data_IF_048987501801
#
_entry.id   IF_048987501801
#
_cell.length_a   1.000
_cell.length_b   1.000
_cell.length_c   1.000
_cell.angle_alpha   90.00
_cell.angle_beta   90.00
_cell.angle_gamma   90.00
#
_symmetry.space_group_name_H-M   'P 1'
#
loop_
_entity.id
_entity.type
_entity.pdbx_description
1 polymer ?
#
# COMPACT_ATOMS: atom_id res chain seq x y z
N UNK A 1 47.61 -35.59 69.69
CA UNK A 1 46.91 -34.83 69.24
C UNK A 1 47.19 -34.55 67.47
N UNK A 2 45.92 -34.59 67.02
CA UNK A 2 46.14 -34.21 65.63
C UNK A 2 44.80 -33.47 65.49
N UNK A 3 45.00 -32.88 64.79
CA UNK A 3 44.49 -31.16 64.48
C UNK A 3 43.84 -31.89 63.05
N UNK A 4 42.74 -31.63 63.27
CA UNK A 4 42.02 -32.15 61.77
C UNK A 4 41.48 -30.78 60.88
N UNK A 5 41.88 -30.11 59.94
CA UNK A 5 41.53 -28.96 59.47
C UNK A 5 40.45 -29.46 58.52
N UNK A 6 39.18 -29.01 58.65
CA UNK A 6 38.21 -28.90 57.57
C UNK A 6 38.40 -27.60 56.37
N UNK A 7 38.50 -27.96 55.44
CA UNK A 7 38.12 -27.69 54.46
C UNK A 7 37.01 -27.26 53.75
N UNK A 8 36.44 -26.36 53.96
CA UNK A 8 35.08 -25.60 53.75
C UNK A 8 35.02 -25.16 52.20
N UNK A 9 34.11 -25.95 51.22
CA UNK A 9 34.44 -25.12 49.61
C UNK A 9 32.74 -24.79 49.88
N UNK A 10 33.12 -23.57 49.41
CA UNK A 10 31.86 -22.44 48.82
C UNK A 10 31.84 -23.21 47.33
N UNK A 11 30.71 -23.42 47.04
CA UNK A 11 30.18 -23.46 45.73
C UNK A 11 28.86 -22.21 45.52
N UNK A 12 30.05 -21.27 44.14
CA UNK A 12 29.85 -20.33 44.00
C UNK A 12 28.73 -20.93 42.37
N UNK A 13 27.58 -21.18 42.75
CA UNK A 13 26.30 -21.18 41.80
C UNK A 13 26.34 -19.92 40.87
N UNK A 14 26.70 -20.10 39.54
CA UNK A 14 26.71 -18.35 38.78
C UNK A 14 25.22 -19.03 37.76
N UNK A 15 24.43 -18.48 38.35
CA UNK A 15 22.90 -18.82 37.94
C UNK A 15 23.38 -17.62 36.19
N UNK A 16 23.32 -17.98 35.25
CA UNK A 16 23.06 -17.46 34.20
C UNK A 16 21.79 -17.03 33.63
N UNK A 17 21.37 -16.07 34.01
CA UNK A 17 20.05 -15.49 33.43
C UNK A 17 20.06 -15.23 32.35
N UNK A 18 19.50 -16.04 31.13
CA UNK A 18 19.78 -16.12 29.36
C UNK A 18 18.41 -14.94 29.69
N UNK A 19 18.77 -13.54 29.57
CA UNK A 19 17.52 -12.92 28.98
C UNK A 19 17.20 -13.25 27.73
N UNK A 20 16.16 -14.17 27.78
CA UNK A 20 15.35 -14.34 26.38
C UNK A 20 14.30 -12.63 26.21
N UNK A 21 15.62 -11.87 24.84
CA UNK A 21 15.02 -10.66 24.65
C UNK A 21 13.67 -10.98 23.91
N UNK A 22 12.38 -11.22 24.41
CA UNK A 22 10.67 -11.11 23.46
C UNK A 22 11.25 -9.98 22.49
N UNK A 23 11.19 -10.78 21.12
CA UNK A 23 11.20 -10.00 20.00
C UNK A 23 9.68 -9.76 20.34
N UNK A 24 8.77 -8.63 20.79
CA UNK A 24 7.43 -7.93 20.12
C UNK A 24 7.49 -8.13 19.26
N UNK A 25 6.99 -9.20 18.41
CA UNK A 25 6.64 -9.86 17.14
C UNK A 25 5.42 -8.92 16.98
N UNK A 26 5.17 -7.82 16.16
CA UNK A 26 3.91 -7.29 15.71
C UNK A 26 3.08 -8.15 15.65
N UNK A 27 2.19 -8.33 16.53
CA UNK A 27 0.42 -9.39 16.70
C UNK A 27 0.02 -9.49 15.21
N UNK A 28 0.09 -8.53 14.91
CA UNK A 28 -0.89 -7.48 13.48
C UNK A 28 -0.67 -9.00 11.90
N UNK A 29 0.36 -9.64 12.05
CA UNK A 29 1.62 -9.79 10.82
C UNK A 29 1.18 -11.08 11.29
N UNK A 30 0.87 -13.07 10.70
CA UNK A 30 0.89 -14.30 10.80
C UNK A 30 2.14 -14.44 9.57
N UNK A 31 2.67 -15.05 10.10
CA UNK A 31 3.71 -15.69 9.20
C UNK A 31 3.67 -17.51 9.07
N UNK A 32 2.95 -17.92 7.61
CA UNK A 32 2.57 -19.10 7.43
C UNK A 32 2.41 -19.26 5.79
N UNK A 33 3.00 -20.45 5.19
CA UNK A 33 3.21 -20.84 3.78
C UNK A 33 1.84 -20.56 3.56
N UNK A 34 1.32 -20.01 2.02
CA UNK A 34 0.19 -20.00 1.42
C UNK A 34 0.37 -20.33 -0.12
N UNK A 35 -0.32 -19.44 -1.04
CA UNK A 35 -0.15 -19.23 -2.45
C UNK A 35 1.21 -19.25 -2.85
N UNK A 36 1.77 -19.93 -3.13
CA UNK A 36 3.30 -19.85 -4.31
C UNK A 36 3.58 -18.38 -4.54
N UNK A 37 2.46 -17.62 -4.81
CA UNK A 37 2.48 -15.97 -5.41
C UNK A 37 2.17 -14.96 -4.23
N UNK A 38 2.43 -15.56 -3.09
CA UNK A 38 2.35 -14.79 -1.56
C UNK A 38 3.89 -14.49 -1.03
N UNK A 39 4.25 -13.94 -0.25
CA UNK A 39 5.09 -13.64 0.40
C UNK A 39 4.85 -14.38 1.94
N UNK A 40 4.20 -15.13 1.90
CA UNK A 40 4.23 -16.32 3.58
C UNK A 40 3.35 -15.86 4.90
N UNK A 41 3.55 -14.27 4.43
CA UNK A 41 3.22 -12.66 5.27
C UNK A 41 1.39 -13.24 5.43
N UNK A 42 0.76 -12.95 6.64
CA UNK A 42 -0.67 -12.57 6.47
C UNK A 42 -1.28 -10.84 7.25
N UNK A 43 -2.09 -10.49 6.84
CA UNK A 43 -2.81 -9.76 7.45
C UNK A 43 -4.15 -9.50 7.82
N UNK A 44 -4.61 -10.07 9.08
CA UNK A 44 -6.12 -9.69 9.26
C UNK A 44 -6.69 -10.96 8.44
N UNK A 45 -5.96 -12.66 8.14
CA UNK A 45 -6.55 -13.44 7.67
C UNK A 45 -6.19 -13.62 6.09
N UNK A 46 -6.12 -12.11 5.31
CA UNK A 46 -5.44 -11.98 3.98
C UNK A 46 -4.24 -12.40 4.24
N UNK A 47 -3.81 -13.10 2.74
CA UNK A 47 -2.19 -13.54 2.40
C UNK A 47 -1.64 -12.26 1.44
N UNK A 48 -0.64 -11.62 1.85
CA UNK A 48 0.14 -10.35 0.81
C UNK A 48 0.48 -11.31 0.05
N UNK A 49 0.16 -10.71 -1.46
CA UNK A 49 0.78 -10.68 -3.07
C UNK A 49 2.30 -10.42 -2.99
N UNK A 50 3.03 -11.32 -3.66
CA UNK A 50 4.33 -10.47 -4.59
C UNK A 50 3.59 -9.24 -5.07
N UNK A 51 5.16 -8.06 -5.08
CA UNK A 51 4.64 -6.68 -5.30
C UNK A 51 5.41 -7.63 -7.16
N UNK A 52 4.32 -6.49 -7.97
CA UNK A 52 4.93 -6.67 -9.07
C UNK A 52 6.08 -5.92 -9.52
N UNK A 53 7.36 -6.49 -10.26
CA UNK A 53 8.69 -6.07 -10.26
C UNK A 53 7.97 -4.69 -11.49
N UNK A 54 8.99 -4.20 -11.41
CA UNK A 54 9.32 -2.94 -12.32
C UNK A 54 9.56 -4.02 -14.27
N UNK A 55 9.57 -5.00 -14.24
CA UNK A 55 9.38 -5.86 -15.37
C UNK A 55 8.27 -6.10 -16.00
N UNK A 56 7.48 -6.18 -15.19
CA UNK A 56 5.85 -5.98 -15.76
C UNK A 56 5.11 -4.72 -16.38
N UNK A 57 6.02 -3.64 -16.40
CA UNK A 57 5.84 -2.10 -16.72
C UNK A 57 4.80 -2.01 -18.26
N UNK A 58 5.22 -3.11 -18.87
CA UNK A 58 4.58 -2.95 -20.24
C UNK A 58 2.91 -3.42 -19.88
N UNK A 59 2.86 -4.33 -18.81
CA UNK A 59 1.48 -4.65 -18.72
C UNK A 59 0.52 -3.44 -18.27
N UNK A 60 1.23 -2.68 -17.80
CA UNK A 60 0.40 -1.35 -16.99
C UNK A 60 0.03 -0.27 -18.00
N UNK A 61 0.90 -0.53 -19.17
CA UNK A 61 0.06 0.58 -20.27
C UNK A 61 -0.38 0.07 -21.31
N UNK A 62 -0.52 -1.29 -21.28
CA UNK A 62 -1.92 -2.02 -22.32
C UNK A 62 -3.05 -1.17 -22.46
N UNK A 63 -3.15 -1.20 -24.11
CA UNK A 63 -4.39 -0.55 -24.25
C UNK A 63 -5.75 -1.04 -24.16
N UNK A 64 -5.99 -2.36 -23.25
CA UNK A 64 -7.30 -3.07 -22.91
C UNK A 64 -7.44 -2.63 -21.65
N UNK A 65 -6.76 -1.87 -20.92
CA UNK A 65 -7.51 -0.83 -19.34
C UNK A 65 -8.67 -0.05 -19.74
N UNK A 66 -9.00 0.57 -20.98
CA UNK A 66 -9.83 1.15 -20.84
C UNK A 66 -11.19 0.13 -20.87
N UNK A 67 -11.54 -1.48 -21.63
CA UNK A 67 -12.78 -1.91 -21.60
C UNK A 67 -12.21 -2.56 -20.42
N UNK A 68 -11.19 -3.60 -19.53
CA UNK A 68 -10.47 -3.93 -18.39
C UNK A 68 -11.53 -3.35 -17.41
N UNK A 69 -10.97 -2.27 -17.18
CA UNK A 69 -10.55 -1.40 -15.95
C UNK A 69 -11.83 -0.03 -15.90
N UNK A 70 -12.20 0.81 -17.35
CA UNK A 70 -12.38 2.20 -17.14
C UNK A 70 -12.04 3.18 -16.63
N UNK A 71 -10.41 3.10 -17.09
CA UNK A 71 -9.85 3.80 -16.28
C UNK A 71 -10.47 5.59 -16.76
N UNK A 72 -11.46 5.76 -17.70
CA UNK A 72 -11.45 7.02 -17.64
C UNK A 72 -12.87 7.28 -16.96
N UNK A 73 -13.16 6.45 -16.22
CA UNK A 73 -14.66 6.15 -15.09
C UNK A 73 -13.87 6.51 -14.25
N UNK A 74 -13.10 6.00 -13.90
CA UNK A 74 -12.08 5.77 -12.51
C UNK A 74 -11.60 7.36 -12.01
N UNK A 75 -10.65 7.96 -13.14
CA UNK A 75 -10.83 9.22 -12.98
C UNK A 75 -12.02 10.37 -12.43
N UNK A 76 -13.27 10.13 -13.48
CA UNK A 76 -14.39 10.78 -13.36
C UNK A 76 -14.78 10.88 -11.84
N UNK A 77 -15.04 9.47 -11.81
CA UNK A 77 -15.50 9.11 -10.16
C UNK A 77 -14.66 10.13 -9.05
N UNK A 78 -13.73 9.99 -9.24
CA UNK A 78 -12.81 11.40 -8.29
C UNK A 78 -13.03 12.45 -8.21
N UNK A 79 -13.96 13.17 -9.11
CA UNK A 79 -14.12 14.42 -9.12
C UNK A 79 -13.00 15.24 -8.94
N UNK A 80 -11.85 15.23 -9.72
CA UNK A 80 -10.72 15.93 -9.35
C UNK A 80 -11.01 17.36 -9.73
N UNK A 81 -10.82 18.53 -8.26
CA UNK A 81 -10.78 19.89 -8.98
C UNK A 81 -9.24 20.23 -9.14
N UNK A 82 -8.96 21.60 -10.30
CA UNK A 82 -8.18 22.32 -10.05
C UNK A 82 -7.60 22.68 -9.11
N UNK A 83 -6.29 23.15 -8.24
CA UNK A 83 -5.65 23.64 -7.56
C UNK A 83 -5.77 21.74 -6.15
N UNK A 84 -5.64 21.01 -6.70
CA UNK A 84 -6.13 19.78 -5.26
C UNK A 84 -4.60 19.38 -5.57
N UNK A 85 -4.35 18.52 -4.60
CA UNK A 85 -3.35 17.97 -4.43
C UNK A 85 -3.44 16.26 -4.49
N UNK A 86 -3.32 16.01 -5.62
CA UNK A 86 -3.29 14.25 -5.36
C UNK A 86 -2.39 13.07 -5.04
N UNK A 87 -2.01 11.86 -4.81
CA UNK A 87 -1.20 11.09 -4.88
C UNK A 87 -1.66 10.00 -5.04
N UNK A 88 -0.94 9.28 -5.96
CA UNK A 88 -1.52 7.89 -6.73
C UNK A 88 0.05 7.32 -5.60
N UNK A 89 -0.37 6.03 -4.99
CA UNK A 89 0.64 5.30 -4.72
C UNK A 89 0.74 3.98 -4.90
N UNK A 90 1.59 3.96 -5.10
CA UNK A 90 1.97 2.69 -5.96
C UNK A 90 1.95 2.69 -8.16
N UNK A 91 2.30 4.05 -7.98
CA UNK A 91 2.38 4.66 -9.45
C UNK A 91 2.91 3.84 -10.27
N UNK A 92 3.45 2.97 -10.31
CA UNK A 92 4.49 2.05 -11.48
C UNK A 92 4.65 3.26 -12.45
N UNK A 93 4.21 2.72 -13.81
CA UNK A 93 4.83 3.52 -15.11
C UNK A 93 3.90 5.11 -15.02
N UNK A 94 3.26 5.77 -13.78
CA UNK A 94 2.75 6.54 -14.04
C UNK A 94 1.21 6.91 -14.66
N UNK A 95 0.90 5.65 -15.47
CA UNK A 95 -0.55 5.39 -16.06
C UNK A 95 -1.84 6.39 -15.88
N UNK A 96 -2.18 6.32 -14.44
CA UNK A 96 -3.08 7.12 -13.85
C UNK A 96 -2.60 8.52 -13.70
N UNK A 97 -1.09 8.62 -12.81
CA UNK A 97 -0.54 10.23 -12.85
C UNK A 97 -0.72 11.08 -14.27
N UNK A 98 -0.26 10.86 -14.90
CA UNK A 98 -0.45 11.64 -16.54
C UNK A 98 -1.71 11.48 -16.64
N UNK A 99 -2.79 10.86 -16.42
CA UNK A 99 -3.97 11.03 -16.27
C UNK A 99 -4.75 12.19 -15.42
N UNK A 100 -4.56 12.04 -14.45
CA UNK A 100 -4.96 13.08 -13.24
C UNK A 100 -4.18 14.39 -13.71
N UNK A 101 -2.92 14.32 -13.91
CA UNK A 101 -2.17 15.65 -13.76
C UNK A 101 -2.84 17.24 -14.77
N UNK A 102 -3.21 17.07 -15.73
CA UNK A 102 -3.98 18.08 -16.73
C UNK A 102 -5.50 18.45 -16.37
N UNK A 103 -5.44 17.54 -15.28
CA UNK A 103 -7.18 18.03 -14.26
C UNK A 103 -6.82 18.67 -13.07
N UNK A 104 -5.86 18.30 -12.62
CA UNK A 104 -5.25 19.12 -11.20
C UNK A 104 -4.69 20.01 -11.54
N UNK A 105 -4.46 20.70 -12.58
CA UNK A 105 -3.35 21.87 -12.58
C UNK A 105 -4.17 23.34 -12.63
N UNK A 106 -4.05 24.10 -11.67
CA UNK A 106 -2.74 24.40 -11.08
C UNK A 106 -1.92 23.73 -9.69
N UNK A 107 -2.91 22.89 -9.45
CA UNK A 107 -2.66 21.43 -8.23
C UNK A 107 -1.67 20.76 -8.68
N UNK A 108 -0.95 19.62 -8.18
CA UNK A 108 0.19 18.37 -8.47
C UNK A 108 -0.39 17.07 -7.94
N UNK A 109 -0.08 16.29 -8.89
CA UNK A 109 0.21 14.71 -8.51
C UNK A 109 1.24 14.38 -7.78
N UNK A 110 1.26 13.79 -6.53
CA UNK A 110 2.48 13.14 -6.26
C UNK A 110 2.47 11.53 -6.74
N UNK A 111 3.52 11.04 -7.22
CA UNK A 111 4.04 9.78 -7.62
C UNK A 111 4.59 9.35 -6.74
N UNK A 112 3.92 7.89 -6.13
CA UNK A 112 4.74 7.82 -4.98
C UNK A 112 4.64 6.04 -5.34
N UNK A 113 6.13 5.42 -5.79
CA UNK A 113 6.47 4.09 -5.47
C UNK A 113 7.70 3.95 -4.99
N UNK A 114 7.90 2.35 -4.38
CA UNK A 114 9.21 1.83 -3.84
C UNK A 114 10.13 1.55 -4.70
N UNK A 115 9.82 1.29 -6.05
CA UNK A 115 10.93 0.85 -7.38
C UNK A 115 11.56 2.07 -8.13
N UNK A 116 12.60 2.48 -7.42
CA UNK A 116 13.75 3.56 -8.52
C UNK A 116 13.18 3.41 -9.78
N UNK A 117 13.35 2.12 -10.96
CA UNK A 117 12.65 2.05 -11.98
C UNK A 117 11.87 2.33 -12.30
N UNK A 118 10.63 2.50 -11.65
CA UNK A 118 9.20 3.21 -12.09
C UNK A 118 9.62 4.67 -11.92
N UNK A 119 9.88 5.26 -11.01
CA UNK A 119 9.84 6.74 -10.62
C UNK A 119 10.89 7.55 -11.42
N UNK A 120 12.16 6.67 -12.37
CA UNK A 120 12.71 6.95 -13.52
C UNK A 120 12.32 6.58 -14.64
N UNK A 121 11.00 5.97 -14.62
CA UNK A 121 10.57 6.02 -16.23
C UNK A 121 9.26 7.30 -15.54
N UNK A 122 8.72 7.68 -14.97
CA UNK A 122 7.99 8.59 -14.75
C UNK A 122 8.76 10.24 -15.20
N UNK A 123 9.53 9.90 -14.27
CA UNK A 123 10.95 11.15 -14.67
C UNK A 123 10.88 11.32 -15.97
N UNK A 124 11.49 10.17 -16.74
CA UNK A 124 11.24 10.43 -18.39
C UNK A 124 10.39 10.87 -19.04
N UNK A 125 8.87 10.56 -18.78
CA UNK A 125 7.96 10.47 -19.01
C UNK A 125 7.49 12.10 -19.03
N UNK A 126 7.52 12.41 -17.57
CA UNK A 126 7.32 14.02 -17.70
C UNK A 126 8.40 14.80 -18.56
N UNK A 127 9.39 14.81 -18.79
CA UNK A 127 10.49 15.02 -19.53
C UNK A 127 9.99 15.44 -20.96
N UNK A 128 9.50 13.90 -21.66
CA UNK A 128 9.31 13.94 -22.52
C UNK A 128 8.13 14.54 -23.57
N UNK A 129 6.88 14.97 -22.36
CA UNK A 129 5.43 15.69 -22.17
C UNK A 129 5.47 16.56 -21.80
N UNK A 130 6.75 17.09 -21.41
CA UNK A 130 6.57 18.51 -20.34
C UNK A 130 5.53 18.61 -19.64
N UNK A 131 5.68 18.24 -18.85
CA UNK A 131 4.59 17.81 -17.72
C UNK A 131 5.49 18.25 -16.23
N UNK A 132 4.70 19.21 -15.68
CA UNK A 132 5.44 20.38 -14.64
C UNK A 132 4.72 19.86 -13.18
N UNK A 133 3.68 19.22 -13.39
CA UNK A 133 2.89 19.27 -11.62
C UNK A 133 2.44 17.94 -11.40
N UNK A 134 3.56 17.09 -11.79
CA UNK A 134 3.99 15.58 -11.60
C UNK A 134 5.18 15.45 -10.46
N UNK A 135 5.00 15.10 -9.54
CA UNK A 135 6.52 14.69 -8.33
C UNK A 135 6.41 13.60 -8.10
N UNK A 136 7.95 12.51 -8.41
CA UNK A 136 7.79 12.02 -8.24
C UNK A 136 8.61 11.59 -6.72
N UNK A 137 7.93 10.72 -5.65
CA UNK A 137 8.62 10.53 -4.68
C UNK A 137 8.51 8.91 -4.34
N UNK A 138 10.19 8.68 -4.16
CA UNK A 138 9.88 7.60 -3.11
C UNK A 138 9.79 6.89 -1.65
N UNK A 139 8.51 6.26 -1.45
CA UNK A 139 8.12 5.50 -0.79
C UNK A 139 9.33 4.52 -0.06
N UNK A 140 8.45 3.61 1.03
CA UNK A 140 9.12 2.62 1.26
C UNK A 140 8.11 1.73 1.75
N UNK A 141 8.36 0.42 2.60
CA UNK A 141 7.28 -0.38 2.65
C UNK A 141 6.50 -0.50 3.72
N UNK A 142 6.72 0.88 4.61
CA UNK A 142 6.01 1.49 5.59
C UNK A 142 5.55 2.68 5.62
N UNK A 143 5.88 3.44 4.82
CA UNK A 143 5.82 5.38 4.75
C UNK A 143 5.61 5.69 2.86
N UNK A 144 4.61 6.16 2.86
CA UNK A 144 4.83 6.76 1.78
C UNK A 144 5.17 8.19 1.15
N UNK A 145 6.00 8.77 2.34
CA UNK A 145 7.08 9.57 2.54
C UNK A 145 6.26 11.44 2.16
N UNK A 146 5.26 11.47 2.47
CA UNK A 146 4.64 12.47 2.22
C UNK A 146 4.22 13.63 3.71
N UNK A 147 4.45 14.86 3.01
CA UNK A 147 4.16 15.88 4.49
C UNK A 147 2.73 15.42 4.66
N UNK A 148 2.32 15.46 6.28
CA UNK A 148 1.22 15.71 7.05
C UNK A 148 0.04 16.45 6.08
N UNK A 149 -1.33 16.61 6.12
CA UNK A 149 -1.81 17.36 5.44
C UNK A 149 -1.58 17.67 4.27
N UNK A 150 -0.97 17.19 3.95
CA UNK A 150 -0.34 17.81 2.08
C UNK A 150 -1.61 17.16 1.07
N UNK A 151 -2.27 15.99 1.11
CA UNK A 151 -3.35 15.86 0.15
C UNK A 151 -4.32 15.86 0.16
N UNK A 152 -5.20 16.31 -1.04
CA UNK A 152 -6.66 16.61 -0.91
C UNK A 152 -7.45 14.60 -1.21
N UNK A 153 -6.60 13.69 -2.20
CA UNK A 153 -6.92 12.41 -2.54
C UNK A 153 -5.77 11.67 -2.99
N UNK A 154 -5.84 10.22 -2.26
CA UNK A 154 -5.63 9.17 -2.82
C UNK A 154 -6.12 8.35 -3.34
N UNK A 155 -4.82 8.14 -4.22
CA UNK A 155 -5.83 6.84 -5.46
C UNK A 155 -4.41 5.63 -4.91
N UNK A 156 -4.70 4.41 -4.97
CA UNK A 156 -4.80 3.12 -4.72
C UNK A 156 -5.35 2.02 -6.25
N UNK A 157 -4.70 1.71 -6.99
CA UNK A 157 -4.99 1.06 -7.83
C UNK A 157 -4.29 -0.43 -7.84
N UNK A 158 -5.14 -1.16 -7.54
CA UNK A 158 -4.30 -3.28 -7.61
C UNK A 158 -3.32 -3.18 -7.63
N UNK A 159 -3.01 -2.20 -6.02
CA UNK A 159 -1.45 -2.49 -5.51
C UNK A 159 -1.65 -2.55 -3.70
N UNK A 160 -2.95 -1.92 -3.07
CA UNK A 160 -3.02 -2.65 -1.97
C UNK A 160 -2.54 -3.95 -1.03
N UNK A 161 -3.35 -4.89 -1.85
CA UNK A 161 -3.13 -6.71 -1.75
C UNK A 161 -1.93 -6.52 -1.78
N UNK A 162 -0.22 -5.97 -2.59
CA UNK A 162 0.89 -6.32 -2.38
C UNK A 162 1.51 -5.61 -1.06
N UNK A 163 1.12 -4.57 -0.63
CA UNK A 163 1.92 -3.64 0.71
C UNK A 163 2.01 -4.69 1.75
N UNK A 164 3.30 -4.83 2.41
CA UNK A 164 4.01 -5.57 2.88
C UNK A 164 4.16 -5.81 4.57
N UNK A 165 3.59 -3.90 4.69
CA UNK A 165 3.34 -3.66 5.79
C UNK A 165 1.64 -2.78 5.84
N UNK A 166 0.93 -3.05 5.37
CA UNK A 166 -0.55 -2.49 4.65
C UNK A 166 -0.86 -1.34 5.75
N UNK A 167 -1.36 -2.20 7.33
CA UNK A 167 -1.02 -1.14 8.30
C UNK A 167 -0.74 0.38 8.15
N UNK A 168 1.05 0.35 8.39
CA UNK A 168 1.58 1.24 8.56
C UNK A 168 1.15 2.10 7.48
N UNK A 169 1.71 1.58 5.77
CA UNK A 169 1.47 2.15 4.69
C UNK A 169 -0.09 3.29 4.99
N UNK A 170 -1.10 2.48 5.54
CA UNK A 170 -2.47 3.23 5.68
C UNK A 170 -2.63 4.38 6.50
N UNK A 171 -1.58 3.65 7.80
CA UNK A 171 -1.30 5.09 8.86
C UNK A 171 -0.50 6.01 8.46
N UNK A 172 0.50 6.47 7.44
CA UNK A 172 1.20 7.33 6.89
C UNK A 172 0.42 7.84 5.70
N UNK A 173 -0.40 7.10 4.87
CA UNK A 173 -1.28 7.89 4.00
C UNK A 173 -2.29 8.81 4.81
N UNK A 174 -2.99 7.97 6.01
CA UNK A 174 -3.99 8.87 7.21
C UNK A 174 -3.39 9.68 7.51
N UNK A 175 -2.29 9.99 7.83
CA UNK A 175 -1.34 11.36 8.13
C UNK A 175 -1.44 12.26 7.03
N UNK A 176 -0.82 11.91 5.72
CA UNK A 176 -0.52 12.89 4.46
C UNK A 176 -2.06 13.13 4.31
N UNK A 177 -3.22 13.03 4.09
CA UNK A 177 -4.29 13.56 3.90
C UNK A 177 -5.09 14.15 4.91
N UNK A 178 -5.34 15.54 3.94
CA UNK A 178 -6.16 16.76 4.78
C UNK A 178 -7.38 16.54 5.50
N UNK A 179 -7.66 17.07 6.30
CA UNK A 179 -9.15 17.05 6.64
C UNK A 179 -10.59 16.75 5.63
N UNK A 180 -10.89 16.27 5.89
CA UNK A 180 -12.17 15.62 4.71
C UNK A 180 -11.72 15.41 3.30
N UNK A 181 -10.20 15.03 3.41
CA UNK A 181 -9.55 14.13 2.45
C UNK A 181 -9.95 12.75 2.10
N UNK A 182 -9.54 12.20 0.94
CA UNK A 182 -10.41 11.21 0.68
C UNK A 182 -9.51 10.10 0.08
N UNK A 183 -9.50 8.61 0.63
CA UNK A 183 -8.78 7.75 -0.41
C UNK A 183 -9.29 6.83 -1.48
N UNK A 184 -8.96 6.63 -2.82
CA UNK A 184 -9.84 5.94 -3.36
C UNK A 184 -8.78 4.87 -3.61
N UNK A 185 -9.59 3.61 -2.88
CA UNK A 185 -8.83 2.50 -3.06
C UNK A 185 -10.05 1.28 -3.98
N UNK A 186 -8.62 1.18 -5.08
CA UNK A 186 -9.44 0.44 -6.35
C UNK A 186 -8.61 -0.96 -6.21
N UNK A 187 -9.63 -2.09 -6.51
CA UNK A 187 -8.70 -3.63 -6.22
C UNK A 187 -10.15 -4.54 -7.10
N UNK A 188 -9.44 -5.26 -7.85
CA UNK A 188 -9.98 -6.38 -8.55
C UNK A 188 -10.90 -7.35 -7.41
N UNK A 189 -12.40 -7.35 -8.22
CA UNK A 189 -13.38 -8.39 -7.23
C UNK A 189 -13.13 -9.43 -7.13
N UNK A 190 -13.26 -10.01 -5.85
CA UNK A 190 -12.60 -11.41 -4.93
C UNK A 190 -14.27 -11.90 -5.30
N UNK A 191 -15.16 -11.42 -5.11
CA UNK A 191 -16.55 -11.48 -5.11
C UNK A 191 -16.65 -12.14 -6.79
N UNK A 192 -16.46 -12.17 -7.38
CA UNK A 192 -16.36 -12.02 -9.15
C UNK A 192 -15.42 -13.00 -9.64
N UNK A 193 -15.73 -14.53 -9.89
CA UNK A 193 -15.57 -15.59 -10.54
C UNK A 193 -14.54 -15.04 -12.12
N UNK A 194 -15.35 -14.36 -12.07
CA UNK A 194 -14.77 -14.37 -13.87
C UNK A 194 -14.14 -13.00 -14.67
N UNK A 195 -13.85 -12.31 -13.44
CA UNK A 195 -12.26 -11.80 -13.53
C UNK A 195 -11.02 -12.16 -13.94
N UNK A 196 -10.82 -12.20 -15.05
CA UNK A 196 -9.81 -13.14 -15.02
C UNK A 196 -8.19 -12.71 -14.43
N UNK A 197 -8.18 -12.79 -13.13
CA UNK A 197 -6.96 -12.07 -12.35
C UNK A 197 -7.06 -13.44 -11.81
N UNK A 198 -5.60 -13.48 -10.84
CA UNK A 198 -5.40 -14.64 -9.97
C UNK A 198 -6.44 -14.34 -8.20
N UNK A 199 -6.32 -15.23 -7.46
CA UNK A 199 -7.10 -14.65 -6.54
C UNK A 199 -6.47 -14.03 -5.46
N UNK A 200 -4.84 -14.27 -5.44
CA UNK A 200 -4.50 -13.64 -4.48
C UNK A 200 -4.00 -11.99 -4.99
N UNK A 201 -4.38 -11.67 -5.56
CA UNK A 201 -4.30 -10.26 -6.51
C UNK A 201 -5.65 -9.55 -6.63
N UNK A 202 -6.72 -10.09 -5.72
CA UNK A 202 -8.05 -9.90 -5.88
C UNK A 202 -8.56 -9.40 -4.17
N UNK A 203 -9.47 -8.63 -3.63
CA UNK A 203 -9.87 -8.48 -2.85
C UNK A 203 -11.17 -8.12 -2.72
N UNK A 204 -11.76 -8.80 -1.73
CA UNK A 204 -13.28 -8.58 -1.42
C UNK A 204 -13.84 -6.94 -0.70
N UNK A 205 -15.04 -6.53 -0.91
CA UNK A 205 -15.38 -5.97 -0.08
C UNK A 205 -15.18 -5.31 1.19
N UNK A 206 -15.45 -6.75 2.22
CA UNK A 206 -15.44 -6.89 3.91
C UNK A 206 -14.06 -6.97 3.80
N UNK A 207 -13.62 -7.61 3.13
CA UNK A 207 -11.88 -7.73 3.95
C UNK A 207 -11.23 -6.37 3.31
N UNK A 208 -11.11 -5.76 1.87
CA UNK A 208 -10.98 -3.91 2.32
C UNK A 208 -11.52 -3.10 3.24
N UNK A 209 -12.66 -3.30 3.65
CA UNK A 209 -13.55 -2.43 4.55
C UNK A 209 -12.61 -2.63 5.51
N UNK A 210 -12.96 -4.17 6.42
CA UNK A 210 -12.05 -4.50 7.26
C UNK A 210 -10.45 -4.36 7.94
N UNK A 211 -9.62 -4.23 6.50
CA UNK A 211 -8.19 -3.67 6.79
C UNK A 211 -8.68 -2.48 6.62
N UNK A 212 -8.84 -1.27 6.35
CA UNK A 212 -8.91 0.13 5.79
C UNK A 212 -9.34 0.74 7.34
N UNK A 213 -10.73 0.12 8.07
CA UNK A 213 -10.99 0.30 9.37
C UNK A 213 -10.08 0.23 10.25
N UNK A 214 -8.90 -0.89 10.53
CA UNK A 214 -8.15 -1.23 11.21
C UNK A 214 -7.19 -0.01 11.37
N UNK A 215 -6.86 0.55 10.41
CA UNK A 215 -6.30 1.84 10.31
C UNK A 215 -6.77 3.27 10.51
N UNK A 216 -8.07 3.48 10.53
CA UNK A 216 -8.64 4.76 11.34
C UNK A 216 -9.64 4.91 9.89
N UNK A 217 -10.08 4.40 8.83
CA UNK A 217 -10.48 4.96 8.03
C UNK A 217 -12.16 4.58 8.25
N UNK A 218 -12.79 4.87 7.69
CA UNK A 218 -14.61 4.93 6.83
C UNK A 218 -14.66 4.44 5.62
N UNK A 219 -15.29 3.68 5.20
CA UNK A 219 -15.74 3.61 4.14
C UNK A 219 -17.28 4.07 3.64
N UNK A 220 -17.04 5.46 2.78
CA UNK A 220 -18.27 6.23 2.58
C UNK A 220 -18.90 5.89 1.53
N UNK A 221 -18.45 4.87 0.55
CA UNK A 221 -19.36 4.37 -0.64
C UNK A 221 -18.45 3.46 -1.16
N UNK A 222 -18.72 2.83 -2.17
CA UNK A 222 -18.13 1.71 -3.24
C UNK A 222 -18.97 1.84 -4.96
N UNK A 223 -18.46 2.69 -5.32
CA UNK A 223 -18.74 3.52 -6.87
C UNK A 223 -19.22 1.81 -7.77
N UNK A 224 -20.32 1.49 -7.87
CA UNK A 224 -20.00 -0.16 -8.50
C UNK A 224 -19.84 0.57 -10.42
N UNK A 225 -19.58 0.73 -10.51
CA UNK A 225 -19.43 0.99 -11.89
C UNK A 225 -18.63 1.04 -13.15
N UNK A 226 -17.28 0.19 -11.87
CA UNK A 226 -16.12 -0.37 -12.82
C UNK A 226 -16.13 -1.50 -13.17
N UNK A 227 -15.54 -2.26 -14.79
CA UNK A 227 -16.10 -3.74 -15.10
C UNK A 227 -15.30 -4.98 -13.84
N UNK A 228 -14.43 -4.49 -13.52
CA UNK A 228 -13.60 -5.68 -12.69
C UNK A 228 -13.44 -5.51 -11.42
N UNK A 229 -13.21 -3.99 -11.15
CA UNK A 229 -12.79 -3.37 -9.83
C UNK A 229 -14.10 -3.02 -8.55
N UNK A 230 -13.58 -3.39 -7.43
CA UNK A 230 -14.58 -2.10 -6.50
C UNK A 230 -13.89 -0.93 -6.86
N UNK A 231 -14.72 0.53 -6.41
CA UNK A 231 -14.07 1.79 -6.44
C UNK A 231 -14.99 2.11 -5.20
N UNK A 232 -14.01 1.95 -3.98
CA UNK A 232 -14.55 1.92 -2.65
C UNK A 232 -13.75 3.61 -1.81
N UNK A 233 -14.42 4.43 -1.65
CA UNK A 233 -14.13 5.39 -1.52
C UNK A 233 -14.24 5.39 0.29
N UNK A 234 -13.15 5.81 1.16
CA UNK A 234 -12.98 5.81 1.83
C UNK A 234 -12.44 7.00 2.63
N UNK A 235 -13.11 7.66 3.98
CA UNK A 235 -12.87 8.78 4.87
C UNK A 235 -11.63 8.44 5.70
N UNK A 236 -11.39 9.56 6.45
CA UNK A 236 -10.81 9.20 8.10
C UNK A 236 -12.09 9.16 8.83
N UNK A 237 -11.66 8.55 9.83
CA UNK A 237 -12.41 8.84 10.92
C UNK A 237 -12.72 9.70 11.67
#
# INVERSE_FOLDING_TARGET
>A
MKTLRLISFIFLSISLQSCAQEESGDDRYVYRSGDPQGIDKWYMGRQIAYVMGYQGMSWLERPEREEEERVSLLIKNMDLKPSQVIADIGAGSGFHVFKMAPKVNPGKVYAVDIQPEMLAAIQQKMEAEGVVNVEPIKGSEQSVNLTENSVDKVLLVDVYHEFIYPHEIMLSIRKALKPGGKVYLIEYRAEDRSVPIKPIHKMTEKQSVKEMEAAGFKLEENISNLPWQHCMVFVKN
#
